data_IF_431290166387
#
_entry.id   IF_431290166387
#
_cell.length_a   1.000
_cell.length_b   1.000
_cell.length_c   1.000
_cell.angle_alpha   90.00
_cell.angle_beta   90.00
_cell.angle_gamma   90.00
#
_symmetry.space_group_name_H-M   'P 1'
#
loop_
_entity.id
_entity.type
_entity.pdbx_description
1 polymer ?
#
# COMPACT_ATOMS: atom_id res chain seq x y z
N UNK A 1 16.58 4.69 15.69
CA UNK A 1 16.29 5.68 14.29
C UNK A 1 17.57 5.92 14.43
N UNK A 2 18.23 6.22 12.72
CA UNK A 2 19.03 6.08 12.05
C UNK A 2 19.08 8.12 11.67
N UNK A 3 20.17 8.34 12.62
CA UNK A 3 19.59 10.19 12.76
C UNK A 3 20.29 10.94 11.88
N UNK A 4 21.41 10.68 11.22
CA UNK A 4 21.97 10.88 9.76
C UNK A 4 21.22 10.65 8.31
N UNK A 5 20.00 9.51 8.44
CA UNK A 5 19.49 9.25 7.37
C UNK A 5 18.77 10.75 6.68
N UNK A 6 19.30 10.84 5.21
CA UNK A 6 18.01 11.97 4.17
C UNK A 6 17.43 10.67 3.45
N UNK A 7 16.16 12.08 3.44
CA UNK A 7 15.06 11.52 2.02
C UNK A 7 15.06 12.53 1.11
N UNK A 8 14.49 12.61 -0.28
CA UNK A 8 14.12 13.40 -1.16
C UNK A 8 12.89 13.98 -0.52
N UNK A 9 12.78 15.31 -1.13
CA UNK A 9 10.97 15.67 -0.66
C UNK A 9 10.02 14.93 -1.61
N UNK A 10 10.03 14.20 -2.38
CA UNK A 10 8.86 13.28 -3.15
C UNK A 10 8.90 12.20 -2.15
N UNK A 11 10.22 11.43 -1.26
CA UNK A 11 9.92 10.52 -1.17
C UNK A 11 9.70 10.43 0.53
N UNK A 12 9.68 12.02 0.88
CA UNK A 12 9.23 12.42 2.03
C UNK A 12 7.64 12.80 2.27
N UNK A 13 6.85 13.16 1.13
CA UNK A 13 5.71 13.40 0.56
C UNK A 13 5.06 12.13 0.75
N UNK A 14 5.83 11.03 -0.20
CA UNK A 14 5.26 9.91 -0.65
C UNK A 14 4.14 9.09 0.92
N UNK A 15 5.73 9.31 1.81
CA UNK A 15 6.10 8.77 3.16
C UNK A 15 5.03 9.36 4.25
N UNK A 16 4.49 10.37 3.78
CA UNK A 16 3.28 11.51 5.16
C UNK A 16 1.74 10.50 4.40
N UNK A 17 2.23 10.57 2.58
CA UNK A 17 0.19 10.22 2.21
C UNK A 17 0.51 8.75 2.87
N UNK A 18 1.40 7.49 2.83
CA UNK A 18 1.22 6.34 3.25
C UNK A 18 1.49 6.49 4.97
N UNK A 19 1.95 6.61 5.64
CA UNK A 19 1.36 6.42 7.30
C UNK A 19 0.80 7.54 7.81
N UNK A 20 0.91 8.60 7.68
CA UNK A 20 -0.15 9.78 8.09
C UNK A 20 -1.42 9.52 7.56
N UNK A 21 -1.59 9.79 5.91
CA UNK A 21 -2.58 10.26 5.21
C UNK A 21 -3.62 8.52 5.18
N UNK A 22 -3.01 7.53 5.07
CA UNK A 22 -3.72 6.39 5.32
C UNK A 22 -3.77 5.81 6.93
N UNK A 23 -2.60 5.47 7.15
CA UNK A 23 -2.21 4.55 8.34
C UNK A 23 -2.53 5.19 9.81
N UNK A 24 -2.34 6.66 10.13
CA UNK A 24 -2.56 7.03 11.15
C UNK A 24 -4.40 7.56 11.09
N UNK A 25 -4.56 8.28 10.19
CA UNK A 25 -6.16 8.60 9.53
C UNK A 25 -6.91 7.22 9.98
N UNK A 26 -6.71 6.13 9.32
CA UNK A 26 -7.49 4.81 9.64
C UNK A 26 -7.64 4.64 11.40
N UNK A 27 -6.00 4.63 11.88
CA UNK A 27 -6.08 4.56 13.09
C UNK A 27 -7.00 5.78 14.35
N UNK A 28 -6.78 6.85 13.93
CA UNK A 28 -7.63 7.79 14.30
C UNK A 28 -9.49 7.61 14.35
N UNK A 29 -9.90 7.52 13.23
CA UNK A 29 -11.44 7.52 12.82
C UNK A 29 -11.68 6.00 13.28
N UNK A 30 -10.87 4.98 14.05
CA UNK A 30 -11.19 4.19 14.47
C UNK A 30 -11.21 3.96 15.71
N UNK A 31 -10.71 4.64 16.68
CA UNK A 31 -10.37 5.48 17.80
C UNK A 31 -11.66 5.70 18.51
N UNK A 32 -12.79 6.49 17.29
CA UNK A 32 -13.58 7.73 17.56
C UNK A 32 -15.14 6.80 17.51
N UNK A 33 -14.94 5.54 16.69
CA UNK A 33 -15.73 4.44 16.33
C UNK A 33 -16.44 3.59 17.35
N UNK A 34 -18.02 3.54 18.11
CA UNK A 34 -18.17 3.24 19.11
C UNK A 34 -18.09 1.69 18.43
N UNK A 35 -17.98 0.62 17.85
CA UNK A 35 -17.90 -0.43 17.13
C UNK A 35 -16.60 -0.44 17.15
N UNK A 36 -15.76 -1.05 18.66
CA UNK A 36 -14.08 -1.19 18.39
C UNK A 36 -13.50 -2.51 17.56
N UNK A 37 -14.31 -3.22 16.82
CA UNK A 37 -14.17 -3.78 15.87
C UNK A 37 -13.12 -3.49 14.74
N UNK A 38 -13.46 -2.39 14.40
CA UNK A 38 -12.44 -1.20 13.36
C UNK A 38 -11.34 -1.08 13.95
N UNK A 39 -10.76 -0.76 15.11
CA UNK A 39 -9.30 -0.84 15.36
C UNK A 39 -8.88 -1.89 15.99
N UNK A 40 -9.41 -3.45 16.10
CA UNK A 40 -8.61 -4.51 15.89
C UNK A 40 -8.38 -5.02 14.45
N UNK A 41 -9.46 -4.34 13.47
CA UNK A 41 -9.49 -4.36 11.89
C UNK A 41 -10.47 -6.02 12.12
N UNK A 42 -10.35 -6.20 10.31
CA UNK A 42 -11.48 -6.62 9.60
C UNK A 42 -10.60 -7.77 8.69
N UNK A 43 -11.22 -9.14 8.75
CA UNK A 43 -10.15 -9.65 8.06
C UNK A 43 -9.42 -9.50 6.89
N UNK A 44 -8.11 -10.06 6.99
CA UNK A 44 -7.19 -9.12 5.76
C UNK A 44 -7.10 -8.08 5.24
N UNK A 45 -7.32 -6.96 6.22
CA UNK A 45 -7.58 -5.68 6.57
C UNK A 45 -5.99 -4.91 5.55
N UNK A 46 -4.97 -5.79 5.82
CA UNK A 46 -3.67 -5.08 5.76
C UNK A 46 -3.47 -5.00 3.91
N UNK A 47 -3.85 -6.38 3.90
CA UNK A 47 -4.44 -5.53 2.02
C UNK A 47 -4.90 -4.86 1.28
N UNK A 48 -5.90 -4.24 1.89
CA UNK A 48 -6.53 -3.25 1.50
C UNK A 48 -6.38 -1.87 2.34
N UNK A 49 -5.15 -2.01 3.35
CA UNK A 49 -4.84 -0.44 4.16
C UNK A 49 -3.36 -0.48 3.30
N UNK A 50 -2.40 -1.51 3.23
CA UNK A 50 -1.50 -1.18 2.37
C UNK A 50 -1.63 -0.97 1.01
N UNK A 51 -2.74 -1.18 0.26
CA UNK A 51 -3.25 -0.93 -0.81
C UNK A 51 -3.49 0.99 -1.46
N UNK A 52 -4.58 1.27 0.15
CA UNK A 52 -4.48 2.35 -0.04
C UNK A 52 -3.47 3.17 -0.16
N UNK A 53 -2.67 2.74 0.90
CA UNK A 53 -1.62 3.68 1.22
C UNK A 53 -0.59 4.14 0.01
N UNK A 54 -0.78 2.85 -0.74
CA UNK A 54 0.04 3.05 -2.14
C UNK A 54 -0.42 4.08 -3.01
N UNK A 55 -1.96 4.23 -3.16
CA UNK A 55 -3.47 4.59 -4.00
C UNK A 55 -2.48 6.02 -3.53
N UNK A 56 -2.91 6.54 -2.38
CA UNK A 56 -2.69 7.71 -1.88
C UNK A 56 -1.26 8.00 -2.03
N UNK A 57 0.20 7.84 -2.15
CA UNK A 57 1.53 7.95 -2.70
C UNK A 57 1.33 8.15 -4.66
N UNK A 58 0.05 7.77 -5.27
CA UNK A 58 -0.09 7.66 -6.68
C UNK A 58 -0.79 8.73 -6.90
N UNK A 59 -1.90 8.82 -6.04
CA UNK A 59 -2.41 9.94 -6.51
C UNK A 59 -2.58 11.34 -5.80
N UNK A 60 -1.46 11.22 -4.81
CA UNK A 60 -0.69 12.61 -4.65
C UNK A 60 0.13 13.34 -5.43
N UNK A 61 0.31 12.28 -6.62
CA UNK A 61 1.70 12.19 -7.33
C UNK A 61 2.95 11.99 -6.91
N UNK A 62 2.94 11.64 -5.89
CA UNK A 62 4.55 11.39 -5.05
C UNK A 62 5.00 9.56 -5.39
N UNK A 63 4.62 9.04 -6.06
CA UNK A 63 4.81 7.50 -5.90
C UNK A 63 5.88 7.71 -7.35
N UNK A 64 7.04 6.84 -7.22
CA UNK A 64 7.81 6.76 -8.11
C UNK A 64 8.25 6.33 -8.82
N UNK A 65 8.66 6.04 -10.06
CA UNK A 65 9.10 4.53 -10.80
C UNK A 65 10.27 3.62 -9.79
N UNK A 66 11.06 4.18 -9.19
CA UNK A 66 11.69 3.33 -8.26
C UNK A 66 11.10 2.94 -7.45
N UNK A 67 10.18 3.76 -6.89
CA UNK A 67 9.61 2.89 -5.53
C UNK A 67 8.73 1.73 -6.04
N UNK A 68 7.82 2.02 -6.70
CA UNK A 68 6.98 0.92 -8.00
C UNK A 68 7.83 -0.35 -8.20
N UNK A 69 9.03 -0.21 -8.72
CA UNK A 69 10.34 -0.96 -9.07
C UNK A 69 10.66 -1.76 -7.51
N UNK A 70 10.94 -0.88 -6.90
CA UNK A 70 11.45 -1.77 -5.39
C UNK A 70 10.47 -2.30 -4.99
N UNK A 71 8.71 -2.28 -5.56
CA UNK A 71 7.85 -2.74 -4.75
C UNK A 71 7.48 -4.34 -5.43
N UNK A 72 7.78 -4.01 -6.62
CA UNK A 72 7.49 -5.01 -7.34
C UNK A 72 8.36 -6.20 -7.56
N UNK A 73 9.55 -5.70 -7.21
CA UNK A 73 11.37 -6.90 -7.09
C UNK A 73 10.69 -7.55 -5.52
N UNK A 74 10.15 -7.05 -4.49
CA UNK A 74 9.82 -7.56 -2.97
C UNK A 74 8.39 -8.78 -3.60
N UNK A 75 7.62 -8.59 -4.15
CA UNK A 75 6.77 -9.33 -4.60
C UNK A 75 7.28 -11.00 -5.54
N UNK A 76 8.35 -10.58 -6.22
CA UNK A 76 9.11 -11.46 -7.09
C UNK A 76 9.71 -12.18 -5.68
N UNK A 77 10.41 -11.47 -5.15
CA UNK A 77 11.76 -12.15 -4.37
C UNK A 77 10.56 -12.86 -3.35
N UNK A 78 8.88 -12.58 -2.75
CA UNK A 78 8.31 -13.51 -1.93
C UNK A 78 8.06 -14.79 -2.84
N UNK A 79 7.58 -14.50 -4.07
CA UNK A 79 7.42 -15.71 -5.01
C UNK A 79 8.33 -16.76 -4.59
N UNK A 80 9.58 -16.31 -5.36
CA UNK A 80 10.55 -17.19 -5.45
C UNK A 80 10.68 -17.72 -3.99
N UNK A 81 11.11 -16.83 -2.88
CA UNK A 81 10.65 -17.69 -1.29
C UNK A 81 9.83 -19.16 -1.47
N UNK A 82 8.59 -18.71 -1.74
CA UNK A 82 7.57 -19.44 -1.31
C UNK A 82 7.13 -20.50 -2.32
N UNK A 83 8.32 -20.26 -3.78
CA UNK A 83 8.67 -21.35 -4.80
C UNK A 83 10.08 -22.12 -4.17
N UNK A 84 10.32 -21.99 -3.01
CA UNK A 84 11.60 -22.68 -2.46
C UNK A 84 12.91 -22.53 -3.00
N UNK A 85 13.13 -21.05 -3.57
CA UNK A 85 14.62 -20.79 -3.60
C UNK A 85 15.07 -20.09 -1.98
N UNK A 86 16.44 -20.19 -2.30
CA UNK A 86 17.54 -20.53 -1.05
C UNK A 86 17.59 -18.73 -0.87
N UNK A 87 18.17 -17.89 0.45
CA UNK A 87 18.56 -16.47 0.39
C UNK A 87 19.53 -16.12 -0.94
N UNK A 88 20.46 -17.03 -1.34
CA UNK A 88 21.91 -16.63 -2.55
C UNK A 88 21.39 -16.67 -3.48
N UNK A 89 19.96 -17.96 -3.87
CA UNK A 89 19.19 -17.96 -5.15
C UNK A 89 18.58 -16.79 -5.16
N UNK A 90 17.73 -16.21 -4.45
CA UNK A 90 17.19 -15.27 -4.68
C UNK A 90 17.76 -13.78 -5.03
N UNK A 91 18.76 -13.43 -4.29
CA UNK A 91 20.02 -12.34 -4.14
C UNK A 91 20.49 -12.39 -5.72
N UNK A 92 21.38 -13.61 -6.18
CA UNK A 92 21.51 -14.01 -7.45
C UNK A 92 20.59 -13.86 -8.63
N UNK A 93 19.28 -14.06 -8.36
CA UNK A 93 18.25 -13.80 -9.33
C UNK A 93 17.81 -12.16 -9.55
N UNK A 94 17.96 -11.63 -8.49
CA UNK A 94 17.52 -10.27 -8.58
C UNK A 94 18.60 -9.40 -9.22
N UNK A 95 20.35 -9.53 -8.72
CA UNK A 95 21.24 -9.25 -9.10
C UNK A 95 21.44 -9.54 -10.67
N UNK A 96 21.07 -10.78 -11.09
CA UNK A 96 21.77 -10.98 -12.39
C UNK A 96 20.33 -11.00 -13.25
N UNK A 97 19.55 -11.07 -12.93
CA UNK A 97 18.01 -11.40 -14.49
C UNK A 97 17.31 -9.82 -13.83
N UNK A 98 17.49 -9.06 -12.83
CA UNK A 98 16.38 -8.07 -13.18
C UNK A 98 17.13 -7.01 -12.64
N UNK A 99 18.75 -7.16 -12.86
CA UNK A 99 19.86 -5.87 -13.06
C UNK A 99 19.42 -4.77 -11.88
N UNK A 100 19.49 -5.40 -10.77
CA UNK A 100 19.38 -5.10 -9.44
C UNK A 100 20.57 -4.88 -8.76
N UNK A 101 20.89 -3.31 -8.19
CA UNK A 101 22.02 -2.41 -7.51
C UNK A 101 22.28 -3.96 -6.36
N UNK A 102 23.73 -4.43 -6.07
CA UNK A 102 23.84 -5.20 -4.91
C UNK A 102 23.27 -4.90 -3.79
N UNK A 103 23.43 -3.81 -3.25
CA UNK A 103 23.09 -3.43 -2.02
C UNK A 103 21.88 -3.08 -1.98
N UNK A 104 20.72 -3.10 -3.11
CA UNK A 104 19.56 -2.81 -3.10
C UNK A 104 19.12 -4.41 -2.96
N UNK A 105 19.34 -5.39 -3.95
CA UNK A 105 19.09 -6.62 -4.17
C UNK A 105 19.25 -7.62 -2.72
N UNK A 106 20.57 -7.08 -2.24
CA UNK A 106 20.72 -7.71 -0.32
C UNK A 106 19.48 -6.96 0.13
N UNK A 107 19.29 -6.07 0.37
CA UNK A 107 18.25 -4.86 1.27
C UNK A 107 16.64 -5.98 1.30
N UNK A 108 16.75 -6.11 0.16
CA UNK A 108 15.17 -7.12 -0.79
C UNK A 108 15.21 -8.49 0.55
N UNK A 109 16.04 -9.35 -0.54
CA UNK A 109 16.08 -10.13 0.06
C UNK A 109 16.52 -10.73 1.56
N UNK A 110 16.98 -9.89 2.39
CA UNK A 110 17.30 -9.77 3.67
C UNK A 110 15.58 -9.51 4.47
N UNK A 111 15.08 -8.51 3.74
CA UNK A 111 13.86 -8.09 3.85
C UNK A 111 12.63 -9.45 4.24
N UNK A 112 12.62 -10.19 3.08
CA UNK A 112 12.09 -11.21 2.50
C UNK A 112 12.21 -12.09 3.89
N UNK A 113 13.43 -12.74 3.58
CA UNK A 113 13.78 -14.22 4.41
C UNK A 113 14.43 -13.71 5.83
N UNK A 114 14.19 -12.58 6.27
CA UNK A 114 14.21 -12.48 8.10
C UNK A 114 13.21 -13.12 8.87
N UNK A 115 13.16 -13.87 9.80
CA UNK A 115 12.31 -14.32 10.74
C UNK A 115 11.75 -15.96 10.02
N UNK A 116 12.41 -16.23 9.43
CA UNK A 116 11.38 -17.49 8.44
C UNK A 116 10.87 -17.46 7.04
N UNK A 117 10.23 -15.97 6.83
CA UNK A 117 9.64 -15.92 5.65
C UNK A 117 8.91 -14.75 5.47
N UNK A 118 8.93 -13.30 5.53
CA UNK A 118 7.84 -12.00 5.42
C UNK A 118 7.13 -11.98 4.06
N UNK A 119 5.99 -12.65 4.38
CA UNK A 119 5.01 -12.81 2.80
C UNK A 119 4.12 -11.39 2.57
N UNK A 120 4.21 -10.64 3.97
CA UNK A 120 3.51 -9.91 3.76
C UNK A 120 3.67 -8.70 2.22
N UNK A 121 4.59 -8.89 1.71
CA UNK A 121 5.21 -7.91 0.74
C UNK A 121 4.58 -8.39 -0.48
N UNK A 122 4.04 -8.99 -0.83
CA UNK A 122 3.30 -9.81 -1.84
C UNK A 122 2.20 -9.00 -1.51
N UNK A 123 1.20 -8.65 -0.34
CA UNK A 123 0.26 -7.55 -0.42
C UNK A 123 0.20 -6.51 -1.19
N UNK A 124 1.19 -5.63 -1.36
CA UNK A 124 1.33 -3.91 -1.55
C UNK A 124 0.71 -4.22 -2.80
N UNK A 125 1.56 -4.61 -3.85
CA UNK A 125 1.14 -4.67 -5.18
C UNK A 125 -0.73 -4.99 -5.82
N UNK A 126 -0.55 -6.25 -5.38
CA UNK A 126 -2.38 -6.60 -5.31
C UNK A 126 -3.18 -5.59 -4.64
N UNK A 127 -3.07 -5.59 -3.42
CA UNK A 127 -4.08 -4.33 -2.39
C UNK A 127 -4.00 -2.99 -3.42
N UNK A 128 -2.85 -2.58 -3.97
CA UNK A 128 -2.95 -1.24 -4.78
C UNK A 128 -3.68 -0.92 -6.29
N UNK A 129 -3.63 -2.18 -7.07
CA UNK A 129 -4.25 -2.87 -7.99
C UNK A 129 -5.70 -2.47 -7.72
N UNK A 130 -6.39 -3.29 -6.64
CA UNK A 130 -7.51 -3.67 -5.82
C UNK A 130 -8.03 -2.31 -5.71
N UNK A 131 -7.52 -1.63 -5.01
CA UNK A 131 -8.47 -0.45 -4.84
C UNK A 131 -8.19 0.47 -5.94
N UNK A 132 -7.11 1.12 -7.09
CA UNK A 132 -6.75 1.49 -7.33
C UNK A 132 -8.24 1.42 -9.25
N UNK A 133 -8.49 0.19 -9.16
CA UNK A 133 -9.43 -0.42 -9.94
C UNK A 133 -11.37 -0.36 -9.34
N UNK A 134 -10.82 -0.31 -7.98
CA UNK A 134 -12.11 0.48 -7.11
C UNK A 134 -12.54 1.74 -7.10
N UNK A 135 -11.51 2.24 -7.25
CA UNK A 135 -11.44 3.91 -7.11
C UNK A 135 -11.68 4.27 -8.42
N UNK A 136 -10.78 3.91 -10.02
CA UNK A 136 -11.10 4.20 -11.20
C UNK A 136 -12.43 4.24 -11.27
N UNK A 137 -13.41 3.37 -10.65
CA UNK A 137 -14.90 2.95 -11.11
C UNK A 137 -16.12 3.88 -10.63
N UNK A 138 -15.33 4.85 -9.85
CA UNK A 138 -15.85 5.94 -9.59
C UNK A 138 -16.51 5.88 -7.88
N UNK A 139 -15.97 4.37 -7.29
CA UNK A 139 -16.39 4.42 -6.00
C UNK A 139 -15.98 5.04 -4.79
N UNK A 140 -16.69 5.42 -4.32
CA UNK A 140 -16.43 6.30 -2.49
C UNK A 140 -15.48 5.34 -1.57
N UNK A 141 -14.11 6.24 -1.35
CA UNK A 141 -13.29 5.68 -1.10
C UNK A 141 -13.02 5.44 0.66
N UNK A 142 -14.37 6.55 1.04
CA UNK A 142 -14.42 7.21 2.44
C UNK A 142 -14.78 5.91 3.48
N UNK A 143 -16.13 5.23 2.97
CA UNK A 143 -16.40 4.45 3.74
C UNK A 143 -15.01 3.40 4.33
N UNK A 144 -13.73 3.32 3.31
CA UNK A 144 -12.66 1.93 3.74
C UNK A 144 -11.55 2.97 5.47
N UNK A 145 -11.77 4.44 5.10
CA UNK A 145 -10.98 5.20 6.57
C UNK A 145 -11.79 5.07 7.19
N UNK A 146 -12.81 4.41 7.74
CA UNK A 146 -13.07 4.87 9.37
C UNK A 146 -12.41 3.62 10.18
N UNK A 147 -12.02 2.84 9.76
CA UNK A 147 -10.44 2.21 10.11
C UNK A 147 -10.02 1.47 9.52
N UNK A 148 -9.52 -0.67 10.36
CA UNK A 148 -8.36 -1.38 9.91
C UNK A 148 -9.40 -2.16 8.94
N UNK A 149 -10.00 -1.53 8.05
CA UNK A 149 -11.13 -2.54 6.77
C UNK A 149 -10.54 -3.08 5.80
N UNK A 150 -11.65 -3.72 5.28
CA UNK A 150 -10.77 -4.53 4.16
C UNK A 150 -12.23 -4.20 3.02
N UNK A 151 -11.77 -3.97 1.77
CA UNK A 151 -12.46 -3.86 0.75
C UNK A 151 -13.82 -4.73 -0.05
N UNK A 152 -13.46 -6.09 0.87
CA UNK A 152 -14.37 -7.21 0.71
C UNK A 152 -15.79 -6.63 1.56
N UNK A 153 -15.84 -6.13 2.54
CA UNK A 153 -16.42 -5.46 3.42
C UNK A 153 -17.05 -4.10 3.30
N UNK A 154 -16.85 -3.26 1.70
CA UNK A 154 -17.28 -2.44 1.74
C UNK A 154 -18.72 -1.75 1.80
N UNK A 155 -19.53 -2.85 1.33
CA UNK A 155 -21.09 -2.91 1.29
C UNK A 155 -21.76 -3.20 2.62
N UNK A 156 -21.23 -3.67 3.13
CA UNK A 156 -21.32 -3.87 4.56
C UNK A 156 -21.51 -2.60 5.77
N UNK A 157 -20.01 -2.14 4.95
CA UNK A 157 -19.52 -0.55 5.98
C UNK A 157 -20.51 0.65 5.65
N UNK A 158 -20.35 0.34 4.06
CA UNK A 158 -21.41 1.50 4.09
C UNK A 158 -22.72 1.75 3.90
N UNK A 159 -23.18 0.05 3.86
CA UNK A 159 -24.73 0.23 4.75
C UNK A 159 -24.67 0.24 6.39
N UNK A 160 -23.70 -0.06 6.99
CA UNK A 160 -23.75 0.45 7.98
C UNK A 160 -23.64 1.64 8.67
N UNK A 161 -23.25 2.50 8.02
CA UNK A 161 -22.94 3.82 8.07
C UNK A 161 -23.96 4.54 7.46
N UNK A 162 -24.91 4.39 6.38
CA UNK A 162 -26.33 5.05 6.44
C UNK A 162 -27.21 4.72 7.09
N UNK A 163 -27.16 3.58 7.92
CA UNK A 163 -28.01 3.04 8.75
C UNK A 163 -27.52 3.76 10.27
N UNK A 164 -26.90 4.49 10.00
CA UNK A 164 -26.22 5.18 11.65
C UNK A 164 -25.67 4.33 12.67
N UNK A 165 -25.29 2.90 11.90
CA UNK A 165 -24.75 2.18 13.28
C UNK A 165 -22.66 2.37 13.19
N UNK A 166 -22.43 3.06 12.57
CA UNK A 166 -20.75 3.63 12.11
C UNK A 166 -20.81 4.73 12.41
N UNK A 167 -20.34 5.54 12.67
CA UNK A 167 -20.20 7.07 11.84
C UNK A 167 -18.92 7.17 10.95
N UNK A 168 -19.30 8.21 10.19
CA UNK A 168 -18.83 7.99 9.14
C UNK A 168 -16.91 8.54 8.99
N UNK A 169 -16.23 8.68 8.29
CA UNK A 169 -15.01 9.49 9.00
C UNK A 169 -14.93 10.40 8.95
N UNK A 170 -14.23 10.99 10.44
CA UNK A 170 -14.15 12.59 10.60
C UNK A 170 -12.74 12.65 9.86
N UNK A 171 -11.75 11.94 9.90
CA UNK A 171 -10.43 12.15 9.33
C UNK A 171 -10.12 11.60 7.97
N UNK A 172 -10.36 12.37 6.83
CA UNK A 172 -10.12 11.64 5.20
C UNK A 172 -8.41 11.93 4.74
N UNK A 173 -8.30 11.50 4.05
CA UNK A 173 -6.93 10.93 2.92
C UNK A 173 -6.98 12.55 2.23
N UNK A 174 -6.12 13.34 2.61
CA UNK A 174 -6.42 14.09 1.01
C UNK A 174 -6.23 13.81 0.20
N UNK A 175 -5.20 13.15 -0.48
CA UNK A 175 -4.75 13.00 -1.82
C UNK A 175 -5.75 12.15 -2.57
N UNK A 176 -7.17 11.53 -1.56
CA UNK A 176 -8.73 11.01 -2.48
C UNK A 176 -9.90 12.03 -2.03
N UNK A 177 -9.15 13.72 -1.53
CA UNK A 177 -10.19 14.52 -1.94
C UNK A 177 -9.10 15.73 -3.31
N UNK A 178 -8.05 15.69 -3.11
CA UNK A 178 -7.50 16.35 -4.05
C UNK A 178 -6.36 15.58 -4.79
N UNK A 179 -6.96 14.87 -5.48
CA UNK A 179 -6.00 14.46 -6.34
C UNK A 179 -5.11 15.25 -7.28
N UNK A 180 -3.99 14.54 -7.10
CA UNK A 180 -2.62 15.82 -8.18
C UNK A 180 -2.37 14.53 -9.14
N UNK A 181 -2.89 13.69 -10.28
CA UNK A 181 -2.74 12.87 -10.95
C UNK A 181 -2.17 13.64 -12.19
N UNK A 182 -2.50 14.56 -12.74
CA UNK A 182 -1.88 15.87 -13.80
C UNK A 182 -0.52 15.99 -13.77
N UNK A 183 0.26 15.76 -12.37
CA UNK A 183 1.87 15.63 -12.04
C UNK A 183 2.41 13.83 -12.12
N UNK A 184 1.64 13.07 -12.85
CA UNK A 184 1.71 11.94 -12.34
C UNK A 184 2.45 11.57 -13.93
N UNK A 185 3.60 10.94 -13.86
CA UNK A 185 4.40 10.67 -15.45
C UNK A 185 3.23 9.63 -16.63
N UNK A 186 2.96 9.62 -17.67
CA UNK A 186 2.56 8.92 -18.53
C UNK A 186 2.42 7.92 -18.26
N UNK A 187 4.13 7.05 -17.95
CA UNK A 187 4.73 5.97 -17.95
C UNK A 187 4.09 4.78 -17.05
N UNK A 188 3.21 5.65 -16.14
CA UNK A 188 2.45 5.04 -14.74
C UNK A 188 1.29 4.76 -15.53
N UNK A 189 0.44 5.18 -16.53
CA UNK A 189 -0.72 4.96 -17.25
C UNK A 189 -0.44 3.58 -17.82
N UNK A 190 0.67 3.53 -18.78
CA UNK A 190 1.02 2.82 -19.47
C UNK A 190 1.06 1.07 -18.53
N UNK A 191 2.30 1.60 -17.33
CA UNK A 191 2.16 0.46 -16.00
C UNK A 191 1.38 -0.34 -15.57
N UNK A 192 -0.08 0.86 -15.21
CA UNK A 192 -0.98 0.43 -14.57
C UNK A 192 -2.35 0.13 -15.45
N UNK A 193 -2.34 0.25 -16.66
CA UNK A 193 -3.25 -0.45 -17.86
C UNK A 193 -2.99 -1.76 -18.23
N UNK A 194 -1.57 -2.15 -18.02
CA UNK A 194 -1.02 -3.67 -18.10
C UNK A 194 -1.39 -4.96 -16.92
N UNK A 195 -1.92 -3.56 -15.99
CA UNK A 195 -2.35 -4.55 -14.77
C UNK A 195 -3.44 -5.25 -14.39
N UNK A 196 -3.69 -6.95 -15.56
CA UNK A 196 -4.74 -7.08 -15.43
C UNK A 196 -5.65 -7.69 -14.16
#
# INVERSE_FOLDING_TARGET
VKPSATFRKKELQALIEHEIGVHMVTTMNSSEQNLKVFNLGLPINTLTQEGLAILAEYLSGNLTLSRLRKLALRVIAVDMMCSGADFVECFNQLKNKYDVEPNLAFNITTRIYRGGGFTKDYLYLSGFVKVLRFWENQNDLKPLLIGKTSIDFYNVIDEMIGREMVSPPKYVTRSFEETQTDKVNPIYDYILSGLK
#
